data_IF_338820354313
#
_entry.id   IF_338820354313
#
_cell.length_a   1.000
_cell.length_b   1.000
_cell.length_c   1.000
_cell.angle_alpha   90.00
_cell.angle_beta   90.00
_cell.angle_gamma   90.00
#
_symmetry.space_group_name_H-M   'P 1'
#
loop_
_entity.id
_entity.type
_entity.pdbx_description
1 polymer ?
#
# COMPACT_ATOMS: atom_id res chain seq x y z
N UNK A 1 -27.23 4.53 -8.16
CA UNK A 1 -27.78 6.36 -7.05
C UNK A 1 -26.67 5.42 -6.31
N UNK A 2 -25.66 5.98 -6.03
CA UNK A 2 -24.68 5.78 -4.98
C UNK A 2 -25.39 6.82 -3.45
N UNK A 3 -25.99 6.16 -2.73
CA UNK A 3 -26.76 6.88 -1.63
C UNK A 3 -25.72 7.69 -1.04
N UNK A 4 -25.37 9.12 -1.48
CA UNK A 4 -24.31 9.90 -0.51
C UNK A 4 -24.20 9.55 0.90
N UNK A 5 -23.65 8.59 1.59
CA UNK A 5 -23.10 8.40 2.82
C UNK A 5 -22.46 9.62 3.76
N UNK A 6 -23.02 10.15 4.46
CA UNK A 6 -22.91 11.04 5.72
C UNK A 6 -21.36 10.57 6.85
N UNK A 7 -20.68 10.91 6.86
CA UNK A 7 -19.29 10.30 7.85
C UNK A 7 -19.63 11.78 8.51
N UNK A 8 -19.48 11.68 9.80
CA UNK A 8 -19.46 12.57 11.25
C UNK A 8 -17.43 12.65 11.44
N UNK A 9 -17.49 14.30 11.23
CA UNK A 9 -16.19 14.17 11.80
C UNK A 9 -15.98 15.52 13.32
N UNK A 10 -15.24 15.88 13.92
CA UNK A 10 -15.30 16.10 15.17
C UNK A 10 -14.26 18.10 14.68
N UNK A 11 -15.64 19.19 14.86
CA UNK A 11 -14.79 20.42 14.69
C UNK A 11 -14.86 20.62 16.44
N UNK A 12 -13.24 21.12 16.64
CA UNK A 12 -13.66 21.34 18.04
C UNK A 12 -14.70 20.13 19.05
N UNK A 13 -15.24 20.77 19.76
CA UNK A 13 -16.45 20.51 20.46
C UNK A 13 -17.46 20.04 20.06
N UNK A 14 -17.98 20.32 18.90
CA UNK A 14 -18.98 19.61 17.90
C UNK A 14 -18.44 18.75 16.92
N UNK A 15 -19.65 17.84 16.66
CA UNK A 15 -19.78 16.69 15.75
C UNK A 15 -20.26 17.35 14.95
N UNK A 16 -20.17 17.15 13.02
CA UNK A 16 -20.58 17.88 12.22
C UNK A 16 -20.69 16.21 11.13
N UNK A 17 -21.79 16.05 10.22
CA UNK A 17 -22.15 15.58 9.20
C UNK A 17 -21.33 15.60 7.61
N UNK A 18 -20.52 15.39 7.24
CA UNK A 18 -20.07 15.59 5.96
C UNK A 18 -20.75 14.33 4.75
N UNK A 19 -21.02 14.85 4.28
CA UNK A 19 -22.10 14.07 2.71
C UNK A 19 -20.48 13.89 1.81
N UNK A 20 -19.97 12.70 1.55
CA UNK A 20 -19.18 12.55 0.62
C UNK A 20 -18.33 12.16 1.03
N UNK A 21 -17.89 12.41 2.35
CA UNK A 21 -16.55 13.10 3.10
C UNK A 21 -15.52 11.47 2.69
N UNK A 22 -16.02 10.19 2.65
CA UNK A 22 -15.35 8.97 2.50
C UNK A 22 -14.83 8.65 1.05
N UNK A 23 -15.67 9.36 0.02
CA UNK A 23 -15.58 9.19 -1.59
C UNK A 23 -14.64 10.45 -1.66
N UNK A 24 -14.49 11.38 -1.43
CA UNK A 24 -13.55 12.82 -1.09
C UNK A 24 -12.13 11.89 -0.78
N UNK A 25 -12.05 11.61 0.67
CA UNK A 25 -11.07 10.96 0.89
C UNK A 25 -10.46 10.06 0.15
N UNK A 26 -11.02 9.02 -0.65
CA UNK A 26 -10.67 7.97 -1.11
C UNK A 26 -9.80 8.38 -2.19
N UNK A 27 -10.22 9.44 -3.00
CA UNK A 27 -9.88 10.04 -4.27
C UNK A 27 -8.59 10.93 -3.95
N UNK A 28 -8.42 11.60 -3.17
CA UNK A 28 -7.86 12.83 -2.43
C UNK A 28 -6.06 11.74 -2.07
N UNK A 29 -6.39 11.01 -1.16
CA UNK A 29 -5.68 9.47 -0.95
C UNK A 29 -4.69 9.32 -2.11
N UNK A 30 -5.30 8.85 -3.29
CA UNK A 30 -4.99 8.15 -4.30
C UNK A 30 -3.72 9.05 -5.49
N UNK A 31 -4.13 10.65 -5.10
CA UNK A 31 -2.87 11.46 -5.58
C UNK A 31 -1.62 11.63 -5.38
N UNK A 32 -1.56 11.10 -4.18
CA UNK A 32 -0.31 11.25 -2.87
C UNK A 32 0.25 12.48 -3.24
N UNK A 33 -0.36 13.79 -3.27
CA UNK A 33 -0.13 14.99 -2.92
C UNK A 33 -0.13 15.47 -1.00
N UNK A 34 0.85 16.26 -1.17
CA UNK A 34 1.42 16.95 0.15
C UNK A 34 0.35 17.63 0.74
N UNK A 35 0.03 17.20 2.20
CA UNK A 35 -1.18 17.23 3.16
C UNK A 35 -1.90 18.98 3.18
N UNK A 36 -1.22 19.52 2.90
CA UNK A 36 -1.80 20.90 3.08
C UNK A 36 -2.58 21.29 1.93
N UNK A 37 -2.07 20.53 0.32
CA UNK A 37 -2.72 20.53 -0.89
C UNK A 37 -4.06 19.81 -0.72
N UNK A 38 -3.68 18.22 0.00
CA UNK A 38 -5.11 17.43 -0.26
C UNK A 38 -6.19 17.67 0.69
N UNK A 39 -5.63 18.78 1.95
CA UNK A 39 -6.84 19.31 2.84
C UNK A 39 -7.58 20.60 2.03
N UNK A 40 -7.01 20.83 1.11
CA UNK A 40 -7.61 22.03 0.44
C UNK A 40 -8.38 22.01 -0.73
N UNK A 41 -8.03 20.60 -1.38
CA UNK A 41 -8.62 19.74 -2.02
C UNK A 41 -9.74 19.39 -1.43
N UNK A 42 -10.13 18.74 -0.51
CA UNK A 42 -11.05 17.81 0.02
C UNK A 42 -12.02 19.32 0.62
N UNK A 43 -11.47 20.63 1.16
CA UNK A 43 -12.60 21.44 1.24
C UNK A 43 -13.06 21.64 0.51
N UNK A 44 -12.49 22.16 -0.62
CA UNK A 44 -12.82 22.59 -1.82
C UNK A 44 -14.28 21.54 -2.26
N UNK A 45 -14.06 20.25 -2.51
CA UNK A 45 -14.85 19.31 -3.03
C UNK A 45 -16.14 19.16 -1.83
N UNK A 46 -15.72 19.39 -0.52
CA UNK A 46 -16.43 18.95 0.70
C UNK A 46 -17.93 20.46 0.63
N UNK A 47 -16.98 21.20 0.28
CA UNK A 47 -17.96 22.52 0.38
C UNK A 47 -18.96 22.50 -0.43
N UNK A 48 -18.50 22.20 -1.93
CA UNK A 48 -19.68 22.31 -3.14
C UNK A 48 -20.74 21.21 -2.48
N UNK A 49 -20.89 20.38 -1.93
CA UNK A 49 -21.63 19.63 -0.97
C UNK A 49 -22.11 19.39 0.29
N UNK A 50 -22.14 20.63 0.90
CA UNK A 50 -21.86 20.67 2.16
C UNK A 50 -22.07 22.16 3.05
N UNK A 51 -22.96 22.66 3.59
CA UNK A 51 -23.02 23.45 3.52
C UNK A 51 -21.74 24.11 5.25
N UNK A 52 -20.89 25.15 4.66
CA UNK A 52 -20.17 25.52 5.52
C UNK A 52 -19.86 26.77 5.79
N UNK A 53 -20.44 27.18 7.32
CA UNK A 53 -21.01 28.56 7.67
C UNK A 53 -19.40 29.67 7.26
N UNK A 54 -19.75 30.60 6.82
CA UNK A 54 -18.21 31.56 6.99
C UNK A 54 -17.93 32.34 7.55
N UNK A 55 -16.43 31.93 7.48
CA UNK A 55 -15.91 32.43 9.06
C UNK A 55 -15.52 31.26 10.05
N UNK A 56 -15.59 30.14 9.69
CA UNK A 56 -15.33 28.97 9.72
C UNK A 56 -14.37 28.02 8.98
N UNK A 57 -14.36 28.47 7.90
CA UNK A 57 -13.72 27.67 7.10
C UNK A 57 -12.24 27.07 7.50
N UNK A 58 -11.22 27.99 8.26
CA UNK A 58 -10.20 27.52 9.01
C UNK A 58 -10.12 25.99 9.56
N UNK A 59 -11.53 26.04 10.54
CA UNK A 59 -11.78 24.98 11.59
C UNK A 59 -12.20 23.88 10.83
N UNK A 60 -12.60 23.57 9.16
CA UNK A 60 -13.19 22.55 8.63
C UNK A 60 -11.75 22.12 7.66
N UNK A 61 -11.13 23.22 7.28
CA UNK A 61 -10.04 22.21 6.58
C UNK A 61 -8.81 21.82 7.59
N UNK A 62 -8.62 22.29 8.75
CA UNK A 62 -8.30 21.61 10.25
C UNK A 62 -8.47 20.22 10.24
N UNK A 63 -9.76 20.12 10.49
CA UNK A 63 -10.74 18.92 10.72
C UNK A 63 -10.49 18.18 9.55
N UNK A 64 -10.65 17.87 7.98
CA UNK A 64 -10.66 17.65 6.78
C UNK A 64 -9.10 16.98 6.73
N UNK A 65 -8.20 17.78 7.11
CA UNK A 65 -6.69 17.58 7.28
C UNK A 65 -6.26 16.44 8.28
N UNK A 66 -6.91 16.64 9.54
CA UNK A 66 -7.03 15.52 10.20
C UNK A 66 -7.80 14.16 10.06
N UNK A 67 -8.85 14.12 8.99
CA UNK A 67 -9.74 12.79 8.46
C UNK A 67 -8.75 12.03 7.34
N UNK A 68 -8.18 13.25 6.56
CA UNK A 68 -6.89 12.75 5.82
C UNK A 68 -5.95 12.42 6.42
N UNK A 69 -5.20 12.63 7.19
CA UNK A 69 -3.72 11.83 8.34
C UNK A 69 -4.57 10.52 8.88
N UNK A 70 -5.52 11.00 9.65
CA UNK A 70 -6.47 9.19 9.94
C UNK A 70 -6.51 8.57 8.67
N UNK A 71 -6.78 8.56 7.62
CA UNK A 71 -7.50 8.11 6.54
C UNK A 71 -6.13 7.46 6.03
N UNK A 72 -4.52 8.27 5.40
CA UNK A 72 -3.46 7.96 5.42
C UNK A 72 -2.91 7.15 6.27
N UNK A 73 -2.71 7.43 7.80
CA UNK A 73 -2.39 5.98 8.62
C UNK A 73 -3.10 5.14 8.93
N UNK A 74 -4.35 4.94 8.49
CA UNK A 74 -5.35 3.64 8.20
C UNK A 74 -4.75 3.12 6.62
N UNK A 75 -4.24 4.05 5.93
CA UNK A 75 -3.63 3.29 4.58
C UNK A 75 -2.19 2.84 4.86
N UNK A 76 -1.53 3.58 5.64
CA UNK A 76 -0.08 3.17 6.30
C UNK A 76 0.15 1.82 7.10
N UNK A 77 -1.33 1.13 6.90
CA UNK A 77 -0.97 -0.31 7.10
C UNK A 77 -0.37 -0.89 6.06
N UNK A 78 -0.13 0.06 5.11
CA UNK A 78 1.31 -0.46 4.36
C UNK A 78 2.15 -0.11 4.83
N UNK A 79 2.62 -1.08 5.39
CA UNK A 79 4.14 -1.89 5.88
C UNK A 79 5.06 -1.61 4.72
N UNK A 80 6.11 -1.15 4.36
CA UNK A 80 6.65 -0.90 3.14
C UNK A 80 6.69 -2.66 2.29
N UNK A 81 5.20 -3.07 1.17
CA UNK A 81 5.31 -3.80 1.16
C UNK A 81 6.16 -4.77 0.32
N UNK A 82 6.77 -5.62 0.76
CA UNK A 82 7.97 -6.08 0.64
C UNK A 82 7.46 -6.92 -0.42
N UNK A 83 7.49 -7.08 -1.91
CA UNK A 83 7.02 -7.64 -2.51
C UNK A 83 7.89 -8.91 -3.14
N UNK A 84 7.20 -10.25 -3.24
CA UNK A 84 8.34 -11.42 -3.66
C UNK A 84 7.87 -12.12 -4.32
N UNK A 85 8.02 -11.98 -5.44
CA UNK A 85 7.63 -12.88 -7.19
C UNK A 85 8.35 -14.02 -6.94
N UNK A 86 7.82 -15.45 -7.35
CA UNK A 86 8.86 -16.17 -7.49
C UNK A 86 8.74 -16.97 -8.74
N UNK A 87 9.47 -16.82 -9.86
CA UNK A 87 9.13 -17.67 -11.26
C UNK A 87 9.52 -18.82 -11.34
N UNK A 88 8.55 -19.58 -11.55
CA UNK A 88 8.73 -21.00 -12.26
C UNK A 88 7.36 -22.14 -12.15
N UNK A 89 7.48 -23.22 -12.81
CA UNK A 89 6.52 -23.95 -13.19
C UNK A 89 5.58 -24.84 -12.14
N UNK A 90 5.92 -24.66 -10.86
CA UNK A 90 5.71 -25.06 -9.64
C UNK A 90 6.87 -26.30 -9.30
N UNK A 91 7.55 -27.11 -9.89
CA UNK A 91 8.55 -27.81 -9.02
C UNK A 91 9.03 -27.54 -7.85
N UNK A 92 9.80 -29.16 -7.36
CA UNK A 92 9.92 -28.97 -5.94
C UNK A 92 10.82 -27.82 -5.30
N UNK A 93 11.85 -27.72 -6.53
CA UNK A 93 12.73 -26.69 -5.95
C UNK A 93 12.00 -25.32 -6.01
N UNK A 94 11.33 -24.81 -6.77
CA UNK A 94 9.97 -23.28 -6.93
C UNK A 94 9.48 -23.71 -5.08
N UNK A 95 8.85 -24.60 -4.98
CA UNK A 95 8.17 -24.93 -3.78
C UNK A 95 8.80 -24.72 -2.50
N UNK A 96 10.39 -25.52 -2.63
CA UNK A 96 11.38 -25.32 -1.39
C UNK A 96 11.69 -23.32 -1.31
N UNK A 97 11.86 -23.06 -2.44
CA UNK A 97 12.25 -21.46 -2.27
C UNK A 97 11.17 -20.44 -1.61
N UNK A 98 9.27 -21.28 -1.73
CA UNK A 98 8.61 -20.27 -1.46
C UNK A 98 8.63 -20.65 0.08
N UNK A 99 8.41 -22.15 0.43
CA UNK A 99 8.56 -21.96 1.62
C UNK A 99 9.44 -21.70 2.61
N UNK A 100 10.68 -21.22 1.73
CA UNK A 100 12.40 -21.03 2.54
C UNK A 100 12.08 -19.33 2.68
N UNK A 101 11.27 -18.52 2.22
CA UNK A 101 10.85 -17.20 1.98
C UNK A 101 10.26 -16.94 2.81
N UNK A 102 8.92 -17.60 3.12
CA UNK A 102 7.68 -17.81 3.98
C UNK A 102 8.37 -17.70 5.56
N UNK A 103 9.60 -18.77 5.73
CA UNK A 103 9.76 -19.08 6.86
C UNK A 103 10.48 -17.96 7.71
N UNK A 104 11.20 -16.83 6.47
CA UNK A 104 12.46 -16.12 7.16
C UNK A 104 11.05 -14.88 7.23
N UNK A 105 10.30 -14.76 6.50
CA UNK A 105 9.11 -13.45 6.64
C UNK A 105 8.70 -13.07 8.00
N UNK A 106 8.37 -14.29 8.34
CA UNK A 106 7.70 -15.15 9.70
C UNK A 106 8.48 -14.42 10.98
N UNK A 107 9.80 -15.31 10.70
CA UNK A 107 10.46 -15.02 11.95
C UNK A 107 11.08 -13.51 12.39
N UNK A 108 11.22 -12.97 11.20
CA UNK A 108 11.56 -11.36 10.83
C UNK A 108 10.25 -10.42 11.10
N UNK A 109 9.15 -10.79 11.05
CA UNK A 109 7.82 -10.36 11.78
C UNK A 109 8.01 -9.27 10.39
N UNK A 110 7.81 -9.69 9.07
CA UNK A 110 8.39 -8.68 7.67
C UNK A 110 6.71 -9.09 7.34
N UNK A 111 5.55 -8.04 6.60
CA UNK A 111 4.54 -8.10 6.43
C UNK A 111 5.19 -8.04 4.43
N UNK A 112 4.94 -9.15 3.61
CA UNK A 112 5.32 -9.32 2.35
C UNK A 112 3.65 -9.65 1.55
N UNK A 113 3.78 -8.68 0.33
CA UNK A 113 2.90 -9.81 -0.96
C UNK A 113 3.88 -10.89 -1.44
N UNK A 114 3.32 -12.11 -1.85
CA UNK A 114 4.08 -13.53 -2.01
C UNK A 114 3.16 -13.54 -3.45
N UNK A 115 3.88 -13.17 -4.50
CA UNK A 115 3.27 -13.83 -5.82
C UNK A 115 4.21 -15.00 -6.45
N UNK A 116 3.34 -16.28 -7.14
CA UNK A 116 4.35 -17.41 -7.43
C UNK A 116 3.62 -16.96 -8.74
N UNK A 117 4.91 -17.20 -9.60
CA UNK A 117 4.28 -16.60 -11.43
C UNK A 117 4.42 -18.22 -11.88
N UNK A 118 3.41 -18.72 -12.48
CA UNK A 118 3.66 -20.00 -13.26
C UNK A 118 3.84 -19.97 -14.67
N UNK A 119 3.17 -18.48 -15.33
CA UNK A 119 3.24 -18.11 -16.74
C UNK A 119 4.06 -17.97 -17.83
N UNK A 120 4.63 -19.05 -18.41
CA UNK A 120 5.99 -19.24 -19.58
C UNK A 120 5.76 -17.51 -19.90
N UNK A 121 4.68 -17.02 -20.65
CA UNK A 121 4.54 -15.77 -21.14
C UNK A 121 4.74 -14.63 -19.82
N UNK A 122 4.50 -14.73 -19.08
CA UNK A 122 5.34 -13.67 -17.97
C UNK A 122 6.18 -13.74 -17.33
N UNK A 123 7.08 -15.21 -17.62
CA UNK A 123 8.40 -15.60 -16.78
C UNK A 123 9.67 -14.96 -18.01
N UNK A 124 8.54 -14.88 -19.45
CA UNK A 124 9.66 -14.22 -21.02
C UNK A 124 9.41 -12.86 -20.72
N UNK A 125 8.32 -12.02 -20.15
CA UNK A 125 8.54 -10.74 -20.09
C UNK A 125 8.98 -9.97 -18.69
N UNK A 126 9.16 -10.98 -17.90
CA UNK A 126 10.56 -10.45 -16.70
C UNK A 126 11.82 -10.96 -17.02
N UNK A 127 11.97 -11.00 -17.94
CA UNK A 127 13.63 -11.27 -18.76
C UNK A 127 14.19 -12.29 -18.24
N UNK A 128 13.39 -13.87 -17.34
CA UNK A 128 13.91 -14.52 -16.61
C UNK A 128 14.49 -15.48 -17.50
N UNK A 129 15.70 -15.97 -17.58
CA UNK A 129 16.35 -17.08 -18.42
C UNK A 129 16.15 -18.64 -17.70
N UNK A 130 16.15 -18.70 -16.75
CA UNK A 130 16.43 -19.86 -15.60
C UNK A 130 15.81 -19.68 -14.46
N UNK A 131 14.83 -20.60 -14.07
CA UNK A 131 14.02 -21.02 -13.13
C UNK A 131 14.63 -21.96 -11.98
N UNK A 132 14.06 -21.78 -10.89
CA UNK A 132 13.38 -20.82 -10.07
C UNK A 132 13.85 -19.77 -10.18
N UNK A 133 13.73 -18.84 -10.12
CA UNK A 133 13.78 -17.03 -9.87
C UNK A 133 12.85 -16.41 -9.03
N UNK A 134 13.91 -15.45 -8.27
CA UNK A 134 13.54 -14.72 -6.83
C UNK A 134 13.59 -13.43 -7.04
N UNK A 135 12.51 -12.84 -7.06
CA UNK A 135 12.71 -10.73 -7.42
C UNK A 135 12.21 -10.34 -6.13
N UNK A 136 12.66 -9.64 -5.81
CA UNK A 136 12.34 -8.48 -4.71
C UNK A 136 12.22 -7.47 -5.36
N UNK A 137 10.91 -6.91 -4.99
CA UNK A 137 10.56 -5.36 -4.92
C UNK A 137 10.80 -5.32 -6.51
N UNK A 138 10.44 -6.14 -7.49
CA UNK A 138 11.45 -6.07 -8.98
C UNK A 138 12.33 -5.91 -9.02
N UNK A 139 13.42 -6.56 -8.34
CA UNK A 139 14.72 -6.77 -8.51
C UNK A 139 15.00 -8.08 -8.00
N UNK A 140 15.60 -8.41 -9.83
CA UNK A 140 16.17 -10.06 -9.49
C UNK A 140 17.33 -10.01 -8.65
N UNK A 141 17.37 -11.32 -8.05
CA UNK A 141 18.56 -11.87 -6.94
C UNK A 141 19.02 -13.31 -7.14
N UNK A 142 17.81 -14.27 -7.61
CA UNK A 142 18.21 -15.14 -7.81
C UNK A 142 17.57 -16.07 -9.27
N UNK A 143 18.54 -16.61 -10.15
CA UNK A 143 17.98 -17.33 -11.46
C UNK A 143 18.57 -18.26 -11.62
N UNK A 144 17.70 -19.43 -11.28
CA UNK A 144 18.55 -21.38 -12.20
C UNK A 144 18.73 -21.62 -10.89
N UNK A 145 19.26 -20.98 -9.44
CA UNK A 145 20.06 -21.82 -8.42
C UNK A 145 19.11 -21.32 -7.61
N UNK A 146 18.68 -22.49 -6.68
CA UNK A 146 17.99 -22.23 -5.29
C UNK A 146 19.25 -21.02 -4.51
N UNK A 147 19.02 -20.63 -3.94
CA UNK A 147 19.35 -19.69 -2.87
C UNK A 147 19.47 -20.43 -1.31
N UNK A 148 21.09 -20.25 -0.63
CA UNK A 148 21.01 -20.54 0.79
C UNK A 148 19.73 -19.84 1.50
N UNK A 149 19.28 -20.00 3.16
CA UNK A 149 18.50 -19.10 3.87
C UNK A 149 19.28 -17.54 4.05
N UNK A 150 20.97 -17.82 4.55
CA UNK A 150 21.34 -16.27 4.46
C UNK A 150 21.30 -15.76 3.60
N UNK A 151 21.31 -16.33 2.52
CA UNK A 151 21.38 -14.88 1.25
C UNK A 151 20.29 -14.30 1.04
N UNK A 152 18.85 -15.29 1.27
CA UNK A 152 17.54 -14.22 1.24
C UNK A 152 17.21 -13.69 2.52
N UNK A 153 17.93 -13.60 3.66
CA UNK A 153 18.01 -12.86 4.72
C UNK A 153 18.48 -11.88 4.80
N UNK A 154 19.71 -11.62 4.07
CA UNK A 154 20.52 -10.57 3.60
C UNK A 154 20.07 -9.92 3.16
N UNK A 155 19.34 -10.40 1.53
CA UNK A 155 18.56 -9.41 0.64
C UNK A 155 17.02 -8.82 1.25
N UNK A 156 16.50 -9.12 1.68
CA UNK A 156 15.40 -8.75 2.66
C UNK A 156 15.73 -7.52 3.58
N UNK A 157 17.05 -7.89 4.31
CA UNK A 157 17.33 -6.41 5.15
C UNK A 157 17.30 -5.93 4.87
N UNK A 158 18.79 -5.85 3.47
CA UNK A 158 19.15 -4.86 2.55
C UNK A 158 17.50 -4.02 2.13
N UNK A 159 16.76 -4.86 2.04
CA UNK A 159 15.26 -3.61 1.13
C UNK A 159 14.47 -3.30 2.57
N UNK A 160 14.69 -3.76 3.66
CA UNK A 160 13.67 -3.11 4.53
C UNK A 160 14.59 -1.86 5.84
N UNK A 161 15.84 -2.27 5.53
CA UNK A 161 16.78 -1.22 6.49
C UNK A 161 17.14 -0.34 5.24
N UNK A 162 17.43 -0.08 3.95
CA UNK A 162 17.23 0.86 2.80
C UNK A 162 16.12 2.17 3.07
#
# INVERSE_FOLDING_TARGET
MDAATSRTIRLGAVSVGLIGLDQALNRIAALNLEEELAADLLFTEIKGRNYIPPGREQEYRQALLREYRLHMQRGEREHPVLEVRIFGPGCVSCNSLQTMVMEILDEMRIAAAIEQVHDPDEIGRAGILHTPALVLNGRLKSSGLLPTRAQVEQWIREIVDA
#
